data_IF_037818722581
#
_entry.id   IF_037818722581
#
_cell.length_a   1.000
_cell.length_b   1.000
_cell.length_c   1.000
_cell.angle_alpha   90.00
_cell.angle_beta   90.00
_cell.angle_gamma   90.00
#
_symmetry.space_group_name_H-M   'P 1'
#
loop_
_entity.id
_entity.type
_entity.pdbx_description
1 polymer ?
#
# COMPACT_ATOMS: atom_id res chain seq x y z
N UNK A 1 -14.76 -31.44 -4.83
CA UNK A 1 -13.18 -31.19 -4.29
C UNK A 1 -13.00 -29.94 -5.61
N UNK A 2 -13.02 -29.00 -5.54
CA UNK A 2 -12.58 -28.08 -6.69
C UNK A 2 -10.65 -28.57 -6.71
N UNK A 3 -10.43 -28.66 -8.34
CA UNK A 3 -8.91 -28.56 -8.71
C UNK A 3 -8.19 -27.86 -8.01
N UNK A 4 -6.97 -28.09 -6.93
CA UNK A 4 -6.10 -26.82 -6.54
C UNK A 4 -5.34 -26.97 -7.84
N UNK A 5 -5.79 -25.50 -8.16
CA UNK A 5 -4.49 -24.96 -9.26
C UNK A 5 -3.19 -24.91 -8.69
N UNK A 6 -2.13 -24.79 -9.24
CA UNK A 6 -0.96 -24.71 -9.23
C UNK A 6 -0.86 -23.26 -8.69
N UNK A 7 -0.27 -23.03 -7.65
CA UNK A 7 0.25 -22.08 -7.50
C UNK A 7 0.62 -21.45 -8.68
N UNK A 8 0.62 -19.94 -9.39
CA UNK A 8 1.22 -19.40 -10.39
C UNK A 8 2.49 -19.18 -10.11
N UNK A 9 3.67 -20.23 -10.35
CA UNK A 9 4.81 -19.63 -10.48
C UNK A 9 5.84 -19.16 -11.77
N UNK A 10 5.26 -17.97 -11.65
CA UNK A 10 5.78 -16.57 -12.65
C UNK A 10 6.29 -15.97 -11.98
N UNK A 11 7.63 -16.09 -11.24
CA UNK A 11 8.70 -15.32 -10.66
C UNK A 11 9.02 -14.25 -11.78
N UNK A 12 8.87 -13.89 -12.67
CA UNK A 12 8.91 -13.05 -13.98
C UNK A 12 8.13 -11.58 -13.40
N UNK A 13 6.89 -11.68 -13.22
CA UNK A 13 6.22 -10.76 -12.31
C UNK A 13 6.31 -9.90 -10.87
N UNK A 14 6.58 -10.84 -10.22
CA UNK A 14 7.62 -10.66 -9.38
C UNK A 14 8.28 -9.46 -9.43
N UNK A 15 9.76 -9.93 -10.13
CA UNK A 15 10.58 -9.83 -10.37
C UNK A 15 10.71 -8.62 -11.16
N UNK A 16 10.15 -8.35 -12.37
CA UNK A 16 9.52 -7.21 -12.78
C UNK A 16 8.87 -5.73 -11.64
N UNK A 17 8.65 -5.86 -11.22
CA UNK A 17 7.93 -4.86 -10.69
C UNK A 17 9.06 -4.46 -8.83
N UNK A 18 9.71 -5.47 -8.62
CA UNK A 18 11.00 -5.64 -7.61
C UNK A 18 11.88 -4.59 -8.28
N UNK A 19 12.01 -4.81 -9.15
CA UNK A 19 13.06 -4.04 -10.37
C UNK A 19 12.31 -2.44 -10.70
N UNK A 20 11.34 -2.47 -11.06
CA UNK A 20 10.90 -0.63 -11.53
C UNK A 20 10.77 -0.46 -9.61
N UNK A 21 10.47 -0.63 -8.89
CA UNK A 21 10.97 -0.74 -7.66
C UNK A 21 12.41 0.00 -7.37
N UNK A 22 13.38 -0.62 -7.74
CA UNK A 22 14.21 -0.11 -7.21
C UNK A 22 15.19 0.78 -8.60
N UNK A 23 14.92 0.92 -9.63
CA UNK A 23 15.18 1.62 -10.87
C UNK A 23 14.02 2.95 -10.11
N UNK A 24 13.13 3.09 -9.87
CA UNK A 24 12.09 3.98 -9.24
C UNK A 24 12.51 4.47 -8.26
N UNK A 25 13.30 3.43 -7.20
CA UNK A 25 14.42 4.32 -5.83
C UNK A 25 15.57 4.99 -6.35
N UNK A 26 16.24 4.41 -7.19
CA UNK A 26 17.60 4.70 -7.97
C UNK A 26 17.34 6.65 -8.65
N UNK A 27 16.44 6.23 -9.32
CA UNK A 27 15.80 7.44 -9.99
C UNK A 27 15.57 8.55 -8.62
N UNK A 28 14.46 8.39 -8.02
CA UNK A 28 14.86 8.88 -7.08
C UNK A 28 15.55 9.64 -6.22
N UNK A 29 16.14 9.11 -6.31
CA UNK A 29 17.97 9.70 -5.41
C UNK A 29 18.85 10.07 -6.56
N UNK A 30 18.78 9.95 -7.85
CA UNK A 30 19.38 10.93 -8.78
C UNK A 30 19.06 12.15 -9.32
N UNK A 31 17.44 12.41 -9.22
CA UNK A 31 16.72 14.01 -9.43
C UNK A 31 17.08 14.76 -8.47
N UNK A 32 17.53 14.64 -7.55
CA UNK A 32 17.77 16.31 -6.35
C UNK A 32 19.32 16.39 -7.15
N UNK A 33 20.07 15.87 -7.50
CA UNK A 33 20.94 16.24 -8.40
C UNK A 33 21.09 16.37 -9.27
N UNK A 34 20.33 16.26 -10.05
CA UNK A 34 19.99 16.67 -11.74
C UNK A 34 19.59 17.83 -11.51
N UNK A 35 18.32 18.08 -10.86
CA UNK A 35 17.41 19.49 -10.80
C UNK A 35 17.95 20.52 -10.39
N UNK A 36 17.70 22.12 -10.89
CA UNK A 36 18.01 23.05 -9.95
C UNK A 36 16.31 22.83 -8.96
N UNK A 37 16.52 23.70 -7.79
CA UNK A 37 15.66 23.90 -6.79
C UNK A 37 14.20 23.89 -7.75
N UNK A 38 13.69 24.89 -8.12
CA UNK A 38 12.40 25.44 -9.03
C UNK A 38 11.72 24.35 -9.69
N UNK A 39 12.75 23.50 -10.90
CA UNK A 39 12.69 22.46 -11.41
C UNK A 39 11.94 20.57 -10.80
N UNK A 40 12.91 20.71 -9.65
CA UNK A 40 12.47 19.44 -8.71
C UNK A 40 11.04 19.97 -8.00
N UNK A 41 11.03 21.00 -7.55
CA UNK A 41 9.44 21.58 -7.21
C UNK A 41 8.67 21.19 -8.08
N UNK A 42 8.56 21.44 -9.30
CA UNK A 42 7.55 20.91 -10.71
C UNK A 42 7.62 19.36 -10.80
N UNK A 43 8.87 18.79 -10.63
CA UNK A 43 8.79 17.30 -11.02
C UNK A 43 8.22 16.83 -9.74
N UNK A 44 8.36 17.43 -8.64
CA UNK A 44 8.04 16.36 -7.20
C UNK A 44 6.17 16.77 -7.51
N UNK A 45 5.77 17.90 -7.94
CA UNK A 45 4.16 17.87 -7.89
C UNK A 45 3.99 16.85 -9.18
N UNK A 46 4.59 16.75 -10.49
CA UNK A 46 3.77 16.15 -11.30
C UNK A 46 3.83 14.50 -11.29
N UNK A 47 5.03 14.12 -10.42
CA UNK A 47 5.19 12.53 -9.69
C UNK A 47 3.86 12.27 -8.57
N UNK A 48 3.98 13.55 -7.83
CA UNK A 48 2.92 13.13 -6.52
C UNK A 48 1.82 13.06 -7.24
N UNK A 49 0.87 13.79 -8.57
CA UNK A 49 -0.31 13.99 -8.93
C UNK A 49 -0.39 12.53 -10.01
N UNK A 50 0.61 11.82 -10.61
CA UNK A 50 0.50 10.59 -11.48
C UNK A 50 0.55 9.37 -10.68
N UNK A 51 1.20 9.51 -9.38
CA UNK A 51 1.34 8.34 -8.19
C UNK A 51 -0.37 8.22 -7.50
N UNK A 52 -0.55 9.55 -7.47
CA UNK A 52 -2.08 9.44 -7.59
C UNK A 52 -3.23 8.72 -7.91
N UNK A 53 -3.21 9.32 -9.53
CA UNK A 53 -3.53 8.91 -9.98
C UNK A 53 -3.92 6.88 -10.74
N UNK A 54 -2.31 6.38 -10.78
CA UNK A 54 -1.98 5.19 -10.44
C UNK A 54 -2.62 4.49 -9.44
N UNK A 55 -2.56 4.99 -8.00
CA UNK A 55 -3.38 4.68 -6.93
C UNK A 55 -4.70 4.39 -7.21
N UNK A 56 -5.42 5.30 -7.45
CA UNK A 56 -6.65 5.36 -7.25
C UNK A 56 -7.31 4.23 -8.56
N UNK A 57 -6.77 3.97 -9.70
CA UNK A 57 -6.54 3.17 -10.65
C UNK A 57 -6.33 1.70 -10.23
N UNK A 58 -5.40 1.31 -9.75
CA UNK A 58 -5.33 0.35 -8.53
C UNK A 58 -6.33 -0.33 -7.74
N UNK A 59 -7.21 0.59 -6.82
CA UNK A 59 -8.06 0.75 -6.03
C UNK A 59 -9.07 0.63 -6.73
N UNK A 60 -9.20 0.86 -7.47
CA UNK A 60 -10.69 0.52 -8.05
C UNK A 60 -10.85 -1.00 -8.91
N UNK A 61 -10.21 -1.44 -9.95
CA UNK A 61 -9.59 -2.72 -9.85
C UNK A 61 -9.70 -3.32 -8.74
N UNK A 62 -8.92 -3.22 -7.86
CA UNK A 62 -8.82 -4.22 -6.81
C UNK A 62 -10.53 -4.37 -6.24
N UNK A 63 -11.25 -3.02 -6.26
CA UNK A 63 -12.98 -3.13 -5.65
C UNK A 63 -13.51 -4.03 -6.44
N UNK A 64 -13.58 -4.11 -7.97
CA UNK A 64 -13.94 -5.40 -8.41
C UNK A 64 -14.13 -6.56 -8.11
N UNK A 65 -12.66 -6.78 -7.63
CA UNK A 65 -12.50 -8.16 -7.39
C UNK A 65 -13.23 -8.81 -5.96
N UNK A 66 -13.83 -8.01 -5.25
CA UNK A 66 -14.69 -7.99 -4.35
C UNK A 66 -15.92 -8.01 -4.36
N UNK A 67 -16.82 -9.51 -4.65
CA UNK A 67 -17.77 -9.65 -4.85
C UNK A 67 -18.67 -9.47 -3.20
N UNK A 68 -19.55 -8.89 -3.26
CA UNK A 68 -20.39 -8.58 -1.56
C UNK A 68 -21.74 -9.24 -1.69
N UNK A 69 -21.67 -10.35 -1.51
CA UNK A 69 -22.50 -11.78 -0.54
C UNK A 69 -23.87 -11.34 -0.02
N UNK A 70 -24.96 -10.86 -0.13
CA UNK A 70 -25.88 -9.83 1.07
C UNK A 70 -26.46 -10.75 1.48
N UNK A 71 -26.36 -12.01 1.41
CA UNK A 71 -27.19 -13.05 2.12
C UNK A 71 -27.19 -13.72 3.32
N UNK A 72 -25.55 -13.05 3.50
CA UNK A 72 -25.18 -13.62 5.07
C UNK A 72 -24.64 -12.45 6.61
N UNK A 73 -25.67 -11.52 6.11
CA UNK A 73 -25.56 -10.00 7.11
C UNK A 73 -24.88 -10.04 8.25
N UNK A 74 -25.31 -11.52 9.38
CA UNK A 74 -24.69 -11.63 10.84
C UNK A 74 -23.28 -12.54 10.74
N UNK A 75 -22.93 -13.06 9.44
CA UNK A 75 -21.29 -13.13 9.45
C UNK A 75 -20.61 -12.26 9.32
N UNK A 76 -21.05 -11.32 8.15
CA UNK A 76 -20.35 -10.44 8.01
C UNK A 76 -20.48 -8.91 9.04
N UNK A 77 -20.76 -9.48 9.64
CA UNK A 77 -20.46 -8.48 11.31
C UNK A 77 -19.02 -8.85 12.16
N UNK A 78 -19.31 -10.38 12.18
CA UNK A 78 -17.84 -10.58 12.65
C UNK A 78 -17.21 -10.35 11.99
N UNK A 79 -16.92 -10.88 10.89
CA UNK A 79 -15.76 -10.50 10.18
C UNK A 79 -15.51 -9.06 9.77
N UNK A 80 -16.30 -8.15 9.65
CA UNK A 80 -16.03 -6.80 9.80
C UNK A 80 -15.04 -6.31 10.78
N UNK A 81 -15.53 -7.25 12.53
CA UNK A 81 -15.26 -6.82 13.55
C UNK A 81 -13.84 -7.33 13.94
N UNK A 82 -13.89 -8.20 12.99
CA UNK A 82 -11.91 -9.08 12.72
C UNK A 82 -11.03 -8.01 11.83
N UNK A 83 -11.88 -7.54 10.83
CA UNK A 83 -10.62 -6.50 9.52
C UNK A 83 -10.76 -5.13 10.53
N UNK A 84 -11.97 -4.63 11.54
CA UNK A 84 -11.11 -3.20 11.73
C UNK A 84 -10.45 -3.81 12.77
N UNK A 85 -10.18 -4.46 13.74
CA UNK A 85 -9.12 -4.86 14.56
C UNK A 85 -7.99 -5.09 14.01
N UNK A 86 -7.46 -6.02 12.80
CA UNK A 86 -6.78 -6.31 12.09
C UNK A 86 -6.40 -4.61 11.39
N UNK A 87 -7.10 -4.31 11.07
CA UNK A 87 -6.25 -2.65 10.84
C UNK A 87 -6.06 -2.15 11.98
N UNK A 88 -6.91 -1.16 12.91
CA UNK A 88 -6.56 -0.81 14.06
C UNK A 88 -5.57 -1.39 15.11
N UNK A 89 -5.73 -2.61 15.33
CA UNK A 89 -4.30 -2.89 16.31
C UNK A 89 -2.94 -2.41 15.41
N UNK A 90 -2.50 -3.02 14.46
CA UNK A 90 -1.08 -2.27 13.60
C UNK A 90 -0.94 -1.13 13.66
N UNK A 91 -2.18 -0.40 13.47
CA UNK A 91 -2.27 1.38 13.44
C UNK A 91 -1.81 2.10 14.96
N UNK A 92 -2.47 1.49 15.97
CA UNK A 92 -2.02 1.81 17.20
C UNK A 92 -0.53 1.63 18.01
N UNK A 93 -0.42 0.59 17.84
CA UNK A 93 0.75 -0.30 17.99
C UNK A 93 1.99 0.81 17.06
N UNK A 94 1.75 1.23 16.07
CA UNK A 94 3.12 2.06 15.03
C UNK A 94 2.83 3.06 15.61
N UNK A 95 2.00 3.95 16.38
CA UNK A 95 1.74 5.12 16.89
C UNK A 95 2.83 5.15 18.05
N UNK A 96 2.65 4.54 19.04
CA UNK A 96 2.70 3.73 20.33
C UNK A 96 4.38 4.14 19.99
N UNK A 97 5.10 3.29 18.69
CA UNK A 97 6.44 3.33 18.71
C UNK A 97 7.00 4.14 17.82
N UNK A 98 6.06 4.99 17.31
CA UNK A 98 6.86 6.69 17.25
C UNK A 98 6.85 7.99 18.08
N UNK A 99 6.20 7.30 19.13
CA UNK A 99 6.48 8.39 20.07
C UNK A 99 7.64 7.86 21.58
N UNK A 100 7.07 6.65 21.59
CA UNK A 100 8.06 6.13 22.54
C UNK A 100 9.60 5.12 22.19
N UNK A 101 9.78 4.96 21.17
CA UNK A 101 11.11 4.39 21.01
C UNK A 101 11.76 5.32 19.58
N UNK A 102 11.51 6.04 19.12
CA UNK A 102 12.25 7.11 18.07
C UNK A 102 13.28 8.46 18.46
N UNK A 103 13.89 8.19 18.28
CA UNK A 103 15.24 8.82 18.76
C UNK A 103 15.10 10.34 18.52
N UNK A 104 14.10 10.46 17.75
CA UNK A 104 13.29 12.23 18.19
C UNK A 104 11.48 12.13 17.89
N UNK A 105 10.81 11.71 19.41
CA UNK A 105 9.70 11.63 19.18
C UNK A 105 8.53 12.49 19.00
N UNK A 106 7.78 12.08 17.77
CA UNK A 106 6.54 12.88 17.05
C UNK A 106 5.81 13.44 18.33
N UNK A 107 4.91 14.14 18.07
CA UNK A 107 4.06 14.64 19.03
C UNK A 107 2.75 13.62 18.17
N UNK A 108 1.50 13.32 19.56
CA UNK A 108 0.54 12.08 19.50
C UNK A 108 -0.42 12.73 18.19
N UNK A 109 -0.51 14.18 17.58
CA UNK A 109 -1.31 14.43 16.77
C UNK A 109 -0.24 13.49 15.24
N UNK A 110 1.05 13.87 14.95
CA UNK A 110 1.79 13.62 13.78
C UNK A 110 2.17 12.13 13.98
N UNK A 111 2.06 11.95 15.17
CA UNK A 111 2.47 10.15 15.33
C UNK A 111 1.55 9.28 14.78
N UNK A 112 -0.31 9.84 15.16
CA UNK A 112 -1.10 9.01 14.75
C UNK A 112 -1.54 9.40 13.13
N UNK A 113 -1.48 10.43 12.52
CA UNK A 113 -1.22 10.80 11.27
C UNK A 113 -0.02 9.44 10.26
N UNK A 114 1.22 9.68 10.67
CA UNK A 114 2.32 9.07 10.25
C UNK A 114 1.60 7.34 10.11
N UNK A 115 1.69 7.20 11.58
CA UNK A 115 1.10 5.52 12.05
C UNK A 115 -0.15 5.51 10.29
N UNK A 116 -1.40 6.00 10.50
CA UNK A 116 -2.01 6.02 9.38
C UNK A 116 -1.58 5.72 8.00
N UNK A 117 -0.49 6.28 7.51
CA UNK A 117 0.08 6.00 6.48
C UNK A 117 1.25 4.70 6.50
N UNK A 118 1.32 4.54 7.73
CA UNK A 118 2.40 2.55 7.47
C UNK A 118 1.86 1.78 7.86
N UNK A 119 0.43 2.48 8.22
CA UNK A 119 -0.58 0.79 8.61
C UNK A 119 -1.02 -0.12 7.28
N UNK A 120 -1.31 0.88 6.00
CA UNK A 120 -2.18 0.23 5.57
C UNK A 120 -1.21 -1.19 4.18
N UNK A 121 -2.07 -2.30 4.29
CA UNK A 121 -1.35 -3.15 3.22
C UNK A 121 -2.09 -3.18 1.85
N UNK A 122 -0.83 -3.06 1.27
CA UNK A 122 -0.79 -3.11 -0.21
C UNK A 122 -1.63 -4.20 -1.09
N UNK A 123 -3.13 -4.59 -0.86
CA UNK A 123 -3.52 -5.79 -1.40
C UNK A 123 -3.75 -5.56 -2.92
N UNK A 124 -3.33 -4.79 -3.24
CA UNK A 124 -3.65 -4.06 -4.77
C UNK A 124 -2.32 -4.74 -5.70
N UNK A 125 -1.46 -4.35 -4.53
CA UNK A 125 0.26 -5.14 -5.22
C UNK A 125 0.10 -6.98 -5.43
N UNK A 126 -0.56 -7.56 -4.32
CA UNK A 126 -0.77 -8.74 -3.92
C UNK A 126 -1.76 -9.58 -5.20
N UNK A 127 -2.56 -8.40 -4.88
CA UNK A 127 -3.77 -9.40 -6.15
C UNK A 127 -3.48 -9.23 -7.01
N UNK A 128 -2.49 -8.26 -8.00
CA UNK A 128 -1.72 -8.04 -9.32
C UNK A 128 -0.79 -9.07 -9.57
N UNK A 129 -0.05 -9.80 -8.10
CA UNK A 129 1.10 -10.50 -8.05
C UNK A 129 0.41 -11.70 -8.56
N UNK A 130 -0.59 -12.23 -7.93
CA UNK A 130 -1.13 -13.67 -7.30
C UNK A 130 -1.92 -13.99 -8.71
N UNK A 131 -2.76 -12.85 -9.13
CA UNK A 131 -3.46 -13.15 -10.65
C UNK A 131 -3.33 -14.03 -11.67
N UNK A 132 -3.75 -15.30 -11.52
CA UNK A 132 -3.01 -15.89 -12.85
C UNK A 132 -3.47 -15.48 -13.97
N UNK A 133 -2.76 -14.99 -14.68
CA UNK A 133 -3.00 -14.77 -16.37
C UNK A 133 -3.72 -15.81 -16.68
#
# INVERSE_FOLDING_TARGET
ARPRKAPPACPVKIVVFTVMLLVGLAVSQAVPNWFSPDEYHTWQQVVKVMTMFCLSFIMINVGYEFDIDKSKLRKYGADYFIAMTAAGFPWIFVAIWFVYVLPDPLPWDQALVAARFAAPTSAGILFSMLEPA
#
